data_IF_481819030769
#
_entry.id   IF_481819030769
#
_cell.length_a   1.000
_cell.length_b   1.000
_cell.length_c   1.000
_cell.angle_alpha   90.00
_cell.angle_beta   90.00
_cell.angle_gamma   90.00
#
_symmetry.space_group_name_H-M   'P 1'
#
loop_
_entity.id
_entity.type
_entity.pdbx_description
1 polymer ?
#
# COMPACT_ATOMS: atom_id res chain seq x y z
N UNK A 1 0.68 -3.24 1.39
CA UNK A 1 0.25 -3.31 2.46
C UNK A 1 -1.42 -2.95 1.65
N UNK A 2 -2.34 -4.12 1.66
CA UNK A 2 -3.86 -3.65 1.30
C UNK A 2 -4.37 -2.56 2.48
N UNK A 3 -4.54 -1.27 1.94
CA UNK A 3 -5.13 -0.80 3.30
C UNK A 3 -6.79 -0.45 3.26
N UNK A 4 -6.86 -1.33 2.21
CA UNK A 4 -8.40 -1.99 1.88
C UNK A 4 -9.20 -2.56 3.75
N UNK A 5 -9.95 -2.07 4.25
CA UNK A 5 -11.23 -2.09 5.32
C UNK A 5 -12.41 -2.22 5.07
N UNK A 6 -12.58 -3.52 6.06
CA UNK A 6 -14.74 -3.24 5.67
C UNK A 6 -15.21 -3.68 7.13
N UNK A 7 -16.42 -2.79 7.67
CA UNK A 7 -17.08 -2.64 8.74
C UNK A 7 -18.74 -3.47 8.64
N UNK A 8 -18.89 -4.00 9.56
CA UNK A 8 -20.44 -4.47 9.78
C UNK A 8 -20.92 -4.12 10.77
N UNK A 9 -22.16 -3.57 10.20
CA UNK A 9 -23.23 -3.09 11.47
C UNK A 9 -24.57 -2.97 10.62
N UNK A 10 -25.37 -4.27 11.61
CA UNK A 10 -26.69 -5.06 11.30
C UNK A 10 -26.44 -5.49 9.45
N UNK A 11 -26.95 -5.22 8.61
CA UNK A 11 -27.06 -5.86 7.46
C UNK A 11 -26.64 -4.62 6.66
N UNK A 12 -25.38 -3.47 7.15
CA UNK A 12 -24.68 -3.00 6.10
C UNK A 12 -23.09 -3.23 6.41
N UNK A 13 -22.34 -3.37 4.97
CA UNK A 13 -21.07 -3.91 5.17
C UNK A 13 -20.58 -2.40 4.26
N UNK A 14 -19.86 -1.56 5.30
CA UNK A 14 -19.05 -0.61 4.66
C UNK A 14 -17.33 -0.63 4.51
N UNK A 15 -17.39 -0.58 3.14
CA UNK A 15 -15.49 -0.57 3.01
C UNK A 15 -15.08 0.20 1.49
N UNK A 16 -13.78 0.38 1.78
CA UNK A 16 -13.17 1.23 1.09
C UNK A 16 -12.79 0.40 -0.27
N UNK A 17 -12.83 0.94 -1.43
CA UNK A 17 -12.62 0.67 -2.66
C UNK A 17 -11.85 1.48 -3.78
N UNK A 18 -10.47 1.32 -3.96
CA UNK A 18 -9.55 2.07 -5.13
C UNK A 18 -10.28 2.13 -6.36
N UNK A 19 -10.18 3.77 -7.15
CA UNK A 19 -10.73 3.68 -7.89
C UNK A 19 -9.19 4.34 -9.19
N UNK A 20 -8.74 4.46 -9.73
CA UNK A 20 -7.68 5.48 -10.34
C UNK A 20 -8.51 6.59 -11.31
N UNK A 21 -7.66 7.63 -11.47
CA UNK A 21 -8.30 8.55 -12.87
C UNK A 21 -8.01 7.90 -13.76
N UNK A 22 -9.00 8.31 -14.39
CA UNK A 22 -9.76 8.11 -15.80
C UNK A 22 -8.48 8.64 -16.95
N UNK A 23 -7.48 9.46 -16.46
CA UNK A 23 -6.88 10.83 -17.34
C UNK A 23 -5.24 10.53 -16.41
N UNK A 24 -5.25 10.68 -15.20
CA UNK A 24 -3.70 10.30 -14.33
C UNK A 24 -3.81 9.24 -13.60
N UNK A 25 -2.97 8.07 -14.41
CA UNK A 25 -2.53 7.01 -13.82
C UNK A 25 -2.06 7.14 -11.94
N UNK A 26 -1.17 8.11 -12.35
CA UNK A 26 -0.26 8.62 -10.92
C UNK A 26 -1.35 8.98 -10.17
N UNK A 27 -3.03 9.43 -9.98
CA UNK A 27 -3.75 9.64 -9.59
C UNK A 27 -4.62 8.23 -8.92
N UNK A 28 -4.44 8.28 -8.13
CA UNK A 28 -5.74 7.37 -7.28
C UNK A 28 -6.71 7.91 -5.84
N UNK A 29 -7.83 6.88 -5.93
CA UNK A 29 -9.04 7.78 -5.18
C UNK A 29 -8.91 6.21 -4.56
N UNK A 30 -9.42 6.18 -3.16
CA UNK A 30 -10.54 5.60 -2.28
C UNK A 30 -11.58 6.06 -1.67
N UNK A 31 -12.54 5.38 -2.46
CA UNK A 31 -13.70 5.70 -1.64
C UNK A 31 -14.71 4.91 -0.98
N UNK A 32 -15.58 4.89 -0.04
CA UNK A 32 -16.51 4.40 0.65
C UNK A 32 -17.90 4.13 -0.12
N UNK A 33 -17.80 2.28 0.10
CA UNK A 33 -19.68 2.17 -0.57
C UNK A 33 -20.05 1.44 0.87
N UNK A 34 -20.92 1.62 0.54
CA UNK A 34 -21.94 0.79 1.45
C UNK A 34 -22.85 -0.28 0.86
N UNK A 35 -22.76 -1.94 1.13
CA UNK A 35 -23.26 -2.80 0.85
C UNK A 35 -24.47 -3.26 2.01
N UNK A 36 -25.45 -3.59 1.26
CA UNK A 36 -26.41 -4.01 2.05
C UNK A 36 -26.94 -5.30 1.88
N UNK A 37 -26.86 -6.28 2.61
CA UNK A 37 -26.71 -7.87 2.57
C UNK A 37 -28.38 -8.40 2.19
N UNK A 38 -29.04 -8.19 2.46
CA UNK A 38 -30.92 -8.35 2.12
C UNK A 38 -30.62 -7.82 0.91
N UNK A 39 -30.93 -6.61 0.55
CA UNK A 39 -31.24 -6.08 -0.92
C UNK A 39 -30.39 -6.44 -1.72
N UNK A 40 -28.61 -6.55 -1.46
CA UNK A 40 -27.99 -6.51 -2.23
C UNK A 40 -27.57 -5.51 -3.02
N UNK A 41 -27.85 -4.13 -2.38
CA UNK A 41 -27.91 -3.35 -2.73
C UNK A 41 -26.59 -2.58 -2.22
N UNK A 42 -25.54 -1.82 -3.86
CA UNK A 42 -24.12 -1.12 -3.43
C UNK A 42 -24.14 -0.12 -3.40
N UNK A 43 -24.32 1.25 -2.44
CA UNK A 43 -23.96 2.36 -2.73
C UNK A 43 -22.60 3.15 -2.51
N UNK A 44 -22.22 4.16 -3.33
CA UNK A 44 -21.07 4.82 -3.47
C UNK A 44 -21.13 6.11 -2.14
N UNK A 45 -21.00 6.00 -1.28
CA UNK A 45 -21.16 6.79 -0.17
C UNK A 45 -20.24 8.33 -0.80
N UNK A 46 -19.03 8.08 -0.58
CA UNK A 46 -17.70 9.01 -1.01
C UNK A 46 -17.64 9.19 -2.51
N UNK A 47 -16.78 10.25 -2.78
CA UNK A 47 -16.31 10.19 -3.76
C UNK A 47 -15.05 11.10 -3.98
N UNK A 48 -14.15 10.58 -5.15
CA UNK A 48 -12.89 11.64 -5.13
C UNK A 48 -11.71 11.81 -3.99
N UNK A 49 -12.35 10.60 -3.13
CA UNK A 49 -11.57 10.91 -2.10
C UNK A 49 -10.44 9.85 -1.62
N UNK A 50 -9.42 9.80 -0.41
CA UNK A 50 -8.69 8.41 0.08
C UNK A 50 -8.57 8.10 1.59
N UNK A 51 -10.11 7.75 1.60
CA UNK A 51 -10.79 7.15 2.40
C UNK A 51 -10.41 6.13 2.52
N UNK A 52 -10.04 5.33 4.24
CA UNK A 52 -9.48 3.83 3.80
C UNK A 52 -10.32 3.29 5.54
N UNK A 53 -10.30 1.86 5.51
CA UNK A 53 -10.61 1.47 6.75
C UNK A 53 -11.98 1.71 7.83
N UNK A 54 -13.09 2.00 7.24
CA UNK A 54 -14.22 2.32 7.45
C UNK A 54 -14.95 1.27 8.49
N UNK A 55 -14.97 2.01 9.44
CA UNK A 55 -15.48 1.58 11.08
C UNK A 55 -16.82 2.64 11.41
N UNK A 56 -17.81 1.61 11.62
CA UNK A 56 -19.41 1.79 12.00
C UNK A 56 -18.98 2.63 13.98
N UNK A 57 -20.29 3.54 13.60
CA UNK A 57 -19.89 3.53 15.08
C UNK A 57 -20.94 2.43 16.08
N UNK A 58 -21.12 2.59 17.09
CA UNK A 58 -22.36 1.73 17.87
C UNK A 58 -23.34 1.44 17.62
N UNK A 59 -23.87 2.92 17.19
CA UNK A 59 -25.04 3.29 16.90
C UNK A 59 -25.70 2.84 15.12
N UNK A 60 -24.61 2.86 14.63
CA UNK A 60 -24.53 2.83 12.71
C UNK A 60 -24.64 4.20 12.29
N UNK A 61 -25.17 5.17 13.27
CA UNK A 61 -24.94 6.47 12.40
C UNK A 61 -23.99 7.27 11.63
N UNK A 62 -22.86 6.46 12.33
CA UNK A 62 -21.64 7.06 12.42
C UNK A 62 -21.01 6.57 11.53
N UNK A 63 -19.52 6.79 10.61
CA UNK A 63 -18.87 6.22 10.22
C UNK A 63 -17.29 6.46 10.84
N UNK A 64 -16.35 6.44 11.03
CA UNK A 64 -14.83 7.13 11.42
C UNK A 64 -14.27 6.14 9.97
N UNK A 65 -13.16 6.70 9.21
CA UNK A 65 -12.42 6.77 8.38
C UNK A 65 -10.90 6.87 8.52
N UNK A 66 -10.22 6.48 7.79
CA UNK A 66 -8.73 6.83 8.19
C UNK A 66 -8.31 7.84 6.64
N UNK A 67 -7.72 8.91 6.33
CA UNK A 67 -7.60 10.07 5.44
C UNK A 67 -6.27 9.61 5.26
N UNK A 68 -6.02 9.82 4.10
CA UNK A 68 -4.59 10.58 3.84
C UNK A 68 -4.46 11.39 2.98
N UNK A 69 -3.85 13.00 3.12
CA UNK A 69 -4.05 13.99 2.19
C UNK A 69 -3.05 14.11 1.00
N UNK A 70 -2.54 14.81 -0.11
CA UNK A 70 -2.09 14.78 -0.97
C UNK A 70 -0.39 14.69 -0.87
N UNK A 71 -0.01 15.18 0.67
CA UNK A 71 1.14 15.13 2.01
C UNK A 71 1.47 14.22 1.87
N UNK A 72 0.49 13.26 2.24
CA UNK A 72 0.49 12.34 3.28
C UNK A 72 0.40 12.25 5.01
N UNK A 73 -0.01 13.59 4.81
CA UNK A 73 -0.76 13.60 6.11
C UNK A 73 -2.12 13.21 6.30
N UNK A 74 -1.86 12.02 7.58
CA UNK A 74 -2.98 11.19 7.92
C UNK A 74 -4.11 12.31 8.80
N UNK A 75 -5.55 12.06 8.51
CA UNK A 75 -6.56 12.39 9.58
C UNK A 75 -7.51 11.51 10.14
N UNK A 76 -8.07 11.28 11.48
CA UNK A 76 -9.18 10.28 11.40
C UNK A 76 -10.58 11.43 11.18
N UNK A 77 -11.14 11.06 10.37
CA UNK A 77 -12.47 11.46 9.48
C UNK A 77 -14.00 10.76 10.56
N UNK A 78 -14.87 11.75 10.40
CA UNK A 78 -16.03 11.08 11.16
C UNK A 78 -17.19 11.94 10.10
N UNK A 79 -17.93 10.22 9.66
CA UNK A 79 -18.95 10.73 8.32
C UNK A 79 -19.91 10.35 8.91
N UNK A 80 -21.76 10.61 8.34
CA UNK A 80 -22.57 10.91 8.39
C UNK A 80 -22.77 9.10 7.71
N UNK A 81 -23.20 8.26 7.91
CA UNK A 81 -22.90 6.71 7.68
C UNK A 81 -24.29 6.55 6.72
N UNK A 82 -25.31 7.57 6.57
CA UNK A 82 -26.15 7.78 5.34
C UNK A 82 -25.75 8.49 4.24
N UNK A 83 -25.79 9.59 4.32
CA UNK A 83 -25.15 10.78 3.47
C UNK A 83 -23.85 10.79 3.11
N UNK A 84 -22.62 10.01 3.98
CA UNK A 84 -21.29 10.31 3.56
C UNK A 84 -21.12 12.02 4.11
N UNK A 85 -21.80 12.90 4.68
CA UNK A 85 -21.27 14.59 5.11
C UNK A 85 -20.34 14.34 6.24
N UNK A 86 -19.02 15.02 5.84
CA UNK A 86 -18.24 14.99 6.78
C UNK A 86 -18.79 15.59 8.01
N UNK A 87 -19.12 15.18 9.14
CA UNK A 87 -19.41 15.53 10.27
C UNK A 87 -17.90 16.31 11.90
N UNK A 88 -16.53 15.33 11.60
CA UNK A 88 -15.75 15.68 12.67
C UNK A 88 -14.73 15.52 11.58
N UNK A 89 -13.13 16.02 11.70
CA UNK A 89 -11.85 15.45 11.29
C UNK A 89 -11.25 16.11 12.21
N UNK A 90 -10.45 15.08 12.85
CA UNK A 90 -8.96 15.09 13.71
C UNK A 90 -7.90 15.07 12.89
N UNK A 91 -6.78 15.94 12.52
CA UNK A 91 -5.94 15.59 11.73
C UNK A 91 -4.60 15.42 12.77
N UNK A 92 -3.54 14.38 12.36
CA UNK A 92 -2.45 14.19 12.78
C UNK A 92 -0.99 14.48 11.96
N UNK A 93 0.20 15.13 12.51
CA UNK A 93 0.99 15.33 12.22
C UNK A 93 1.49 14.33 10.96
N UNK A 94 2.75 14.75 10.24
CA UNK A 94 2.74 13.70 9.08
C UNK A 94 3.82 13.16 9.56
N UNK A 95 3.89 11.85 9.16
CA UNK A 95 5.08 10.84 9.65
C UNK A 95 4.52 10.03 10.51
N UNK A 96 3.01 10.21 10.91
CA UNK A 96 2.42 9.18 11.73
C UNK A 96 1.38 8.37 10.74
N UNK A 97 1.10 6.97 11.17
CA UNK A 97 0.15 6.27 10.16
C UNK A 97 -0.62 5.39 10.68
N UNK A 98 -2.00 5.86 10.65
CA UNK A 98 -2.91 5.42 11.50
C UNK A 98 -3.33 3.35 10.66
N UNK A 99 -3.44 2.47 11.62
CA UNK A 99 -3.54 1.18 11.01
C UNK A 99 -5.06 0.93 11.36
N UNK A 100 -5.80 1.13 12.07
CA UNK A 100 -6.72 0.39 12.71
C UNK A 100 -7.69 1.39 13.69
N UNK A 101 -9.24 1.31 13.95
CA UNK A 101 -10.22 2.29 14.55
C UNK A 101 -10.84 1.63 15.21
N UNK A 102 -11.17 1.94 16.01
CA UNK A 102 -12.59 1.29 16.86
C UNK A 102 -13.23 2.51 18.30
N UNK A 103 -14.45 2.28 17.69
CA UNK A 103 -15.41 3.08 18.71
C UNK A 103 -15.59 2.37 19.84
N UNK A 104 -15.46 3.11 21.42
CA UNK A 104 -16.37 2.78 22.18
C UNK A 104 -18.10 2.75 22.23
N UNK A 105 -18.36 1.77 23.51
CA UNK A 105 -20.12 1.83 23.61
C UNK A 105 -20.89 2.91 23.72
N UNK A 106 -20.17 3.78 23.55
CA UNK A 106 -21.13 5.26 23.63
C UNK A 106 -21.05 6.07 22.91
N UNK A 107 -20.26 5.65 21.40
CA UNK A 107 -19.73 6.58 20.50
C UNK A 107 -19.08 8.02 20.57
N UNK A 108 -18.36 8.15 22.48
CA UNK A 108 -17.82 9.11 22.66
C UNK A 108 -16.68 9.21 21.89
N UNK A 109 -15.93 8.45 21.89
CA UNK A 109 -14.25 7.79 21.81
C UNK A 109 -13.63 6.80 20.70
N UNK A 110 -13.03 7.14 20.27
CA UNK A 110 -12.31 5.88 19.46
C UNK A 110 -11.05 5.74 19.23
N UNK A 111 -11.06 4.27 19.69
CA UNK A 111 -9.12 3.93 20.40
C UNK A 111 -8.43 3.91 18.57
N UNK A 112 -7.31 3.71 18.62
CA UNK A 112 -6.09 3.55 17.29
C UNK A 112 -5.24 2.96 17.80
N UNK A 113 -4.82 2.07 16.44
CA UNK A 113 -3.19 1.81 16.68
C UNK A 113 -2.26 2.66 15.45
N UNK A 114 -1.28 3.27 16.04
CA UNK A 114 -0.67 4.24 15.19
C UNK A 114 0.87 3.59 15.43
N UNK A 115 1.11 3.94 14.04
CA UNK A 115 2.54 3.77 13.83
C UNK A 115 3.70 5.40 13.71
N UNK A 116 4.85 5.23 13.99
CA UNK A 116 5.63 6.31 13.24
C UNK A 116 7.14 6.14 13.54
N UNK A 117 8.04 6.99 13.04
CA UNK A 117 9.54 6.74 13.55
C UNK A 117 9.97 6.26 14.64
N UNK A 118 9.05 6.29 15.66
CA UNK A 118 9.19 5.94 17.40
C UNK A 118 8.76 4.80 17.58
N UNK A 119 8.22 4.09 16.33
CA UNK A 119 7.53 2.52 16.42
C UNK A 119 5.81 2.80 16.16
N UNK A 120 5.03 2.04 17.30
CA UNK A 120 3.44 1.35 17.66
C UNK A 120 2.97 2.08 18.99
N UNK A 121 2.08 2.61 18.67
CA UNK A 121 1.91 3.29 20.04
C UNK A 121 -0.34 3.03 19.68
N UNK A 122 -0.61 2.72 21.08
CA UNK A 122 -1.94 2.99 21.16
C UNK A 122 -2.40 4.23 21.61
N UNK A 123 -3.50 4.06 21.20
CA UNK A 123 -3.84 5.86 22.01
C UNK A 123 -5.51 5.79 21.74
N UNK A 124 -6.34 6.71 22.36
CA UNK A 124 -7.81 7.32 22.07
C UNK A 124 -7.98 8.81 21.72
N UNK A 125 -9.00 9.14 20.77
CA UNK A 125 -9.58 10.46 20.56
C UNK A 125 -10.95 10.59 21.55
N UNK A 126 -10.91 11.61 21.96
CA UNK A 126 -12.10 11.67 22.69
C UNK A 126 -12.99 12.66 21.46
N UNK A 127 -14.14 12.54 20.88
CA UNK A 127 -14.45 13.32 20.42
C UNK A 127 -15.63 14.39 20.78
N UNK A 128 -15.87 14.48 22.00
CA UNK A 128 -16.12 16.04 22.19
C UNK A 128 -15.10 17.23 22.32
N UNK A 129 -13.89 16.97 23.11
CA UNK A 129 -12.88 17.95 23.23
C UNK A 129 -11.50 17.88 21.76
N UNK A 130 -11.94 16.67 20.56
CA UNK A 130 -11.16 16.71 19.89
C UNK A 130 -9.22 15.75 19.67
N UNK A 131 -9.11 15.93 21.06
CA UNK A 131 -7.95 15.08 21.22
C UNK A 131 -7.51 14.21 21.32
N UNK A 132 -6.32 13.44 20.81
CA UNK A 132 -5.57 12.63 20.99
C UNK A 132 -4.88 12.42 22.29
N UNK A 133 -4.86 11.46 23.15
CA UNK A 133 -4.59 10.75 24.21
C UNK A 133 -3.81 9.62 23.82
N UNK A 134 -2.32 9.48 24.46
CA UNK A 134 -1.57 7.84 24.22
C UNK A 134 -2.21 6.94 25.44
N UNK A 135 -2.17 5.45 24.94
CA UNK A 135 -2.93 4.53 25.65
C UNK A 135 -1.18 4.33 26.24
N UNK A 136 -0.71 3.86 24.97
CA UNK A 136 0.29 3.18 25.21
C UNK A 136 2.14 4.20 24.88
N UNK A 137 2.92 3.93 25.79
CA UNK A 137 4.34 4.30 25.09
C UNK A 137 4.68 3.97 23.54
N UNK A 138 5.13 4.53 23.01
CA UNK A 138 6.23 4.49 21.65
C UNK A 138 7.06 3.28 22.16
N UNK A 139 7.01 1.78 21.21
CA UNK A 139 8.12 0.95 21.20
C UNK A 139 7.76 0.23 20.33
N UNK A 140 8.85 -0.84 19.84
CA UNK A 140 8.29 -1.74 18.22
C UNK A 140 7.80 -3.04 18.63
N UNK A 141 7.20 -2.95 19.51
CA UNK A 141 5.89 -3.99 19.92
C UNK A 141 5.13 -3.93 19.03
N UNK A 142 5.00 -4.17 17.79
CA UNK A 142 2.94 -4.35 17.58
C UNK A 142 2.25 -4.53 17.65
N UNK A 143 1.25 -3.58 17.90
CA UNK A 143 0.09 -3.61 18.42
C UNK A 143 -1.03 -3.11 17.26
N UNK A 144 -2.19 -3.99 16.93
CA UNK A 144 -3.09 -3.97 16.10
C UNK A 144 -4.52 -4.16 16.09
N UNK A 145 -5.52 -4.34 15.31
CA UNK A 145 -6.88 -4.69 15.26
C UNK A 145 -7.19 -3.88 16.45
N UNK A 146 -7.00 -3.12 16.79
CA UNK A 146 -7.75 -2.86 18.39
C UNK A 146 -9.57 -2.89 17.96
N UNK A 147 -9.67 -3.44 19.08
CA UNK A 147 -11.31 -3.22 19.45
C UNK A 147 -11.59 -2.52 20.83
N UNK A 148 -12.49 -1.47 20.94
CA UNK A 148 -13.27 -1.12 22.56
C UNK A 148 -13.53 -2.01 22.96
N UNK A 149 -13.78 -2.42 24.04
CA UNK A 149 -14.61 -3.13 24.87
C UNK A 149 -14.50 -2.38 26.72
N UNK A 150 -15.62 -2.24 26.86
CA UNK A 150 -15.85 -1.20 27.81
C UNK A 150 -14.99 -0.21 28.29
N UNK A 151 -14.00 -0.90 29.86
CA UNK A 151 -13.20 0.09 30.08
C UNK A 151 -11.51 -0.28 29.47
N UNK A 152 -11.72 -1.25 28.39
CA UNK A 152 -10.45 -1.80 28.13
C UNK A 152 -9.99 -1.65 26.45
N UNK A 153 -9.01 -1.52 26.15
CA UNK A 153 -9.25 -2.23 24.71
C UNK A 153 -8.51 -3.45 24.50
N UNK A 154 -8.56 -4.39 23.53
CA UNK A 154 -8.46 -5.31 23.26
C UNK A 154 -7.51 -5.46 22.02
N UNK A 155 -6.46 -5.92 21.33
CA UNK A 155 -5.70 -5.89 20.24
C UNK A 155 -4.37 -7.23 20.32
N UNK A 156 -4.43 -7.27 18.74
CA UNK A 156 -3.45 -8.57 18.17
C UNK A 156 -2.27 -7.82 19.07
N UNK A 157 -0.68 -8.30 19.53
CA UNK A 157 0.22 -8.10 19.35
C UNK A 157 1.51 -9.09 19.22
N UNK A 158 2.19 -8.78 19.20
CA UNK A 158 3.63 -9.73 18.70
C UNK A 158 4.18 -9.66 20.08
N UNK A 159 3.86 -9.11 20.96
CA UNK A 159 4.87 -9.22 22.30
C UNK A 159 5.54 -10.27 22.74
N UNK A 160 5.11 -11.89 22.48
CA UNK A 160 5.53 -13.19 22.96
C UNK A 160 6.33 -13.70 21.50
N UNK A 161 7.01 -13.07 20.67
CA UNK A 161 7.31 -13.06 19.30
C UNK A 161 6.55 -13.89 18.44
N UNK A 162 5.17 -14.38 18.93
CA UNK A 162 4.09 -14.94 18.24
C UNK A 162 2.85 -14.08 18.36
N UNK A 163 1.81 -13.46 17.26
CA UNK A 163 0.73 -13.14 17.39
C UNK A 163 -0.13 -13.54 18.51
N UNK A 164 -0.75 -12.66 19.50
CA UNK A 164 -1.49 -13.22 20.12
C UNK A 164 -2.43 -12.29 20.51
N UNK A 165 -3.45 -12.25 21.10
CA UNK A 165 -4.75 -11.57 21.83
C UNK A 165 -4.25 -11.25 22.93
N UNK A 166 -4.19 -9.50 23.19
CA UNK A 166 -3.56 -8.67 24.49
C UNK A 166 -4.82 -7.78 24.86
N UNK A 167 -4.87 -7.26 26.31
CA UNK A 167 -5.88 -6.31 26.59
C UNK A 167 -5.21 -4.88 27.41
N UNK A 168 -5.57 -4.06 27.47
CA UNK A 168 -5.21 -2.71 28.09
C UNK A 168 -6.09 -2.31 28.91
N UNK A 169 -5.98 -1.96 30.26
CA UNK A 169 -7.05 -1.59 31.26
C UNK A 169 -6.50 0.62 30.95
N UNK A 170 -7.88 1.11 30.69
CA UNK A 170 -7.77 2.14 30.01
C UNK A 170 -7.48 3.46 32.05
N UNK A 171 -8.02 2.55 32.78
CA UNK A 171 -7.57 3.21 33.60
C UNK A 171 -6.22 3.11 34.76
N UNK A 172 -5.40 1.77 34.84
CA UNK A 172 -5.14 1.39 35.26
C UNK A 172 -3.46 1.49 34.11
N UNK A 173 -3.53 1.30 33.04
CA UNK A 173 -2.82 1.33 31.70
C UNK A 173 -1.78 -0.25 32.06
N UNK A 174 -2.64 -0.97 32.62
CA UNK A 174 -1.77 -2.29 32.59
C UNK A 174 -2.32 -3.31 31.63
N UNK A 175 -1.78 -3.86 30.77
CA UNK A 175 -1.38 -4.76 29.62
C UNK A 175 -1.71 -6.61 30.91
N UNK A 176 -2.38 -7.57 29.70
CA UNK A 176 -2.74 -8.32 30.08
C UNK A 176 -2.56 -9.39 28.84
N UNK A 177 -2.67 -10.45 28.69
CA UNK A 177 -2.60 -11.33 27.55
C UNK A 177 -3.81 -12.53 27.63
N UNK A 178 -4.54 -12.26 26.64
CA UNK A 178 -5.73 -12.57 26.71
C UNK A 178 -6.10 -13.98 26.20
N UNK A 179 -5.01 -14.08 24.80
CA UNK A 179 -4.84 -15.44 24.10
C UNK A 179 -4.10 -15.75 23.57
N UNK A 180 -3.08 -16.63 23.86
CA UNK A 180 -2.08 -17.32 23.46
C UNK A 180 -2.41 -18.57 22.45
N UNK A 181 -2.41 -18.62 21.21
CA UNK A 181 -2.55 -20.21 20.37
C UNK A 181 -0.49 -20.18 19.74
N UNK A 182 -0.58 -21.53 19.66
CA UNK A 182 0.82 -22.15 19.07
C UNK A 182 1.28 -21.28 18.05
N UNK A 183 0.61 -21.00 17.08
CA UNK A 183 1.13 -20.35 15.92
C UNK A 183 0.39 -18.84 15.49
N UNK A 184 -0.21 -18.66 16.80
CA UNK A 184 -0.67 -17.13 16.16
C UNK A 184 -2.12 -16.89 16.77
N UNK A 185 -2.78 -15.91 17.08
CA UNK A 185 -3.96 -15.72 17.39
C UNK A 185 -4.44 -14.01 16.97
N UNK A 186 -5.33 -13.87 16.19
CA UNK A 186 -5.09 -12.33 14.94
C UNK A 186 -6.49 -12.21 14.82
N UNK A 187 -7.00 -11.00 14.90
CA UNK A 187 -8.27 -10.74 13.93
C UNK A 187 -9.75 -10.54 15.19
N UNK A 188 -8.61 -10.30 16.67
CA UNK A 188 -9.72 -10.08 17.56
C UNK A 188 -10.82 -9.00 17.35
N UNK A 189 -12.17 -9.73 17.62
CA UNK A 189 -13.96 -8.94 17.65
C UNK A 189 -14.41 -9.52 19.05
N UNK A 190 -15.14 -8.48 19.20
CA UNK A 190 -16.02 -9.15 20.56
C UNK A 190 -17.30 -8.72 20.23
N UNK A 191 -18.40 -9.94 20.71
CA UNK A 191 -19.76 -9.33 20.69
C UNK A 191 -19.94 -10.50 21.65
N UNK A 192 -21.14 -9.86 22.57
CA UNK A 192 -22.00 -10.08 23.63
C UNK A 192 -21.18 -11.29 24.61
N UNK A 193 -19.99 -10.40 25.06
CA UNK A 193 -19.06 -10.59 25.82
C UNK A 193 -17.73 -11.94 25.63
N UNK A 194 -18.43 -12.10 24.35
CA UNK A 194 -17.20 -13.49 23.89
C UNK A 194 -16.58 -12.67 22.69
N UNK A 195 -14.93 -13.48 22.74
CA UNK A 195 -14.22 -12.62 22.28
C UNK A 195 -13.93 -13.65 20.86
N UNK A 196 -14.04 -13.63 19.78
CA UNK A 196 -14.19 -14.01 19.02
C UNK A 196 -12.66 -13.75 17.67
N UNK A 197 -11.94 -14.83 17.37
CA UNK A 197 -10.62 -14.86 16.89
C UNK A 197 -10.05 -15.71 15.84
N UNK A 198 -9.29 -14.90 15.12
CA UNK A 198 -8.76 -16.16 14.20
C UNK A 198 -7.84 -16.33 14.66
N UNK A 199 -7.45 -18.06 14.85
CA UNK A 199 -6.70 -19.12 15.09
C UNK A 199 -5.87 -19.29 14.36
N UNK A 200 -4.49 -19.38 13.90
CA UNK A 200 -3.94 -20.20 12.97
C UNK A 200 -3.40 -21.79 13.32
N UNK A 201 -3.46 -22.34 12.72
CA UNK A 201 -3.52 -23.71 13.08
C UNK A 201 -2.54 -24.29 11.57
N UNK A 202 -2.12 -25.64 11.60
CA UNK A 202 -1.76 -25.87 10.49
C UNK A 202 -2.40 -25.94 9.13
N UNK A 203 -3.78 -26.03 9.39
CA UNK A 203 -4.98 -26.12 8.20
C UNK A 203 -5.07 -24.88 8.38
N UNK A 204 -4.68 -23.30 8.27
CA UNK A 204 -5.12 -21.81 8.10
C UNK A 204 -5.67 -21.88 9.43
N UNK A 205 -6.31 -20.58 8.97
CA UNK A 205 -6.93 -19.66 9.77
C UNK A 205 -8.26 -20.35 10.23
N UNK A 206 -8.57 -20.76 11.45
CA UNK A 206 -9.59 -21.27 12.00
C UNK A 206 -10.41 -20.23 12.98
N UNK A 207 -11.62 -20.00 12.74
CA UNK A 207 -12.52 -19.18 14.02
C UNK A 207 -12.64 -20.29 15.14
N UNK A 208 -12.21 -19.07 15.87
CA UNK A 208 -12.26 -19.39 17.68
C UNK A 208 -12.91 -18.62 18.67
N UNK A 209 -13.39 -19.09 19.36
CA UNK A 209 -14.17 -18.46 20.29
C UNK A 209 -14.40 -18.51 21.98
N UNK A 210 -13.63 -17.55 23.09
CA UNK A 210 -13.78 -17.40 24.34
C UNK A 210 -14.69 -16.63 24.98
N UNK A 211 -14.98 -16.85 26.21
CA UNK A 211 -15.88 -15.71 27.10
C UNK A 211 -14.67 -14.88 27.39
N UNK A 212 -14.85 -13.80 27.91
CA UNK A 212 -14.00 -12.24 28.58
C UNK A 212 -13.99 -12.98 29.68
N UNK A 213 -13.79 -13.43 30.30
CA UNK A 213 -13.25 -13.92 31.95
C UNK A 213 -11.77 -13.65 31.76
N UNK A 214 -11.85 -11.62 32.85
CA UNK A 214 -10.79 -10.84 32.74
C UNK A 214 -9.70 -11.95 34.15
N UNK A 215 -10.88 -12.58 34.63
CA UNK A 215 -9.75 -13.95 35.70
C UNK A 215 -9.12 -14.72 34.95
N UNK A 216 -8.90 -15.05 33.95
CA UNK A 216 -7.96 -15.73 33.12
C UNK A 216 -6.88 -15.04 32.28
N UNK A 217 -7.18 -13.90 32.74
CA UNK A 217 -5.76 -12.57 32.05
C UNK A 217 -4.51 -12.82 32.60
N UNK A 218 -3.74 -12.77 31.63
CA UNK A 218 -2.36 -13.53 32.39
C UNK A 218 -1.61 -11.75 31.90
N UNK A 219 -1.73 -11.17 33.23
CA UNK A 219 -0.22 -10.01 33.30
C UNK A 219 0.68 -9.57 32.37
N UNK A 220 0.56 -8.91 31.79
CA UNK A 220 2.08 -8.75 30.59
C UNK A 220 3.55 -9.30 31.44
N UNK A 221 3.55 -8.61 32.86
CA UNK A 221 4.88 -8.58 33.54
C UNK A 221 5.42 -10.00 33.06
N UNK A 222 3.99 -11.59 33.65
CA UNK A 222 4.25 -12.54 33.54
C UNK A 222 4.83 -13.62 32.22
N UNK A 223 4.46 -12.62 31.09
CA UNK A 223 4.59 -13.01 29.63
C UNK A 223 5.81 -13.08 29.20
N UNK A 224 6.69 -13.69 28.96
CA UNK A 224 8.26 -14.20 28.17
C UNK A 224 8.05 -13.17 26.89
N UNK A 225 8.77 -12.14 27.20
CA UNK A 225 8.77 -11.56 25.48
C UNK A 225 9.29 -11.51 24.64
N UNK A 226 8.78 -12.40 23.57
CA UNK A 226 9.25 -12.82 22.08
C UNK A 226 10.69 -12.35 21.43
N UNK A 227 11.50 -11.69 22.50
CA UNK A 227 12.51 -11.08 21.89
C UNK A 227 13.88 -11.51 21.22
N UNK A 228 13.51 -10.65 19.44
CA UNK A 228 14.30 -11.31 18.58
C UNK A 228 14.56 -10.01 17.21
N UNK A 229 15.95 -9.30 19.16
CA UNK A 229 16.43 -8.28 17.58
C UNK A 229 17.23 -8.82 16.97
N UNK A 230 17.06 -9.74 15.57
CA UNK A 230 17.99 -10.07 14.74
C UNK A 230 18.58 -8.64 13.94
N UNK A 231 17.80 -7.21 13.65
CA UNK A 231 18.37 -6.19 12.81
C UNK A 231 19.21 -5.25 13.87
N UNK A 232 19.37 -5.70 15.07
CA UNK A 232 20.17 -4.31 15.78
C UNK A 232 21.29 -4.50 15.39
N UNK A 233 22.22 -5.70 15.08
CA UNK A 233 23.71 -5.80 14.47
C UNK A 233 23.59 -5.24 12.82
N UNK A 234 22.54 -4.79 12.42
CA UNK A 234 22.38 -4.72 10.90
C UNK A 234 22.50 -3.21 10.89
N UNK A 235 21.84 -2.11 12.45
CA UNK A 235 21.41 -1.03 12.46
C UNK A 235 22.88 0.33 12.80
N UNK A 236 23.97 -1.10 12.91
CA UNK A 236 25.49 -0.45 13.01
C UNK A 236 25.89 -0.46 11.82
N UNK A 237 25.63 -1.34 10.48
CA UNK A 237 26.05 -1.35 9.28
C UNK A 237 25.33 -0.63 8.31
N UNK A 238 24.33 -0.30 8.43
CA UNK A 238 23.11 0.70 7.87
C UNK A 238 23.87 2.03 7.83
N UNK A 239 24.52 2.35 6.97
CA UNK A 239 24.94 4.19 6.38
C UNK A 239 23.28 4.40 6.71
N UNK A 240 23.59 5.53 7.30
CA UNK A 240 22.26 6.77 7.03
C UNK A 240 21.62 6.57 5.67
N UNK A 241 20.68 5.71 5.38
CA UNK A 241 19.53 6.23 4.43
C UNK A 241 19.45 7.50 4.53
N UNK A 242 19.75 8.08 3.09
CA UNK A 242 19.78 9.35 3.33
C UNK A 242 19.05 9.83 3.14
N UNK A 243 17.97 10.22 4.39
CA UNK A 243 16.77 11.00 4.64
C UNK A 243 16.67 12.51 3.81
N UNK A 244 15.68 12.13 2.91
CA UNK A 244 15.47 13.40 1.74
C UNK A 244 14.15 14.02 2.86
N UNK A 245 15.07 14.91 4.04
CA UNK A 245 13.87 15.55 4.99
C UNK A 245 13.55 16.76 4.60
N UNK A 246 14.11 17.00 3.08
CA UNK A 246 13.58 18.52 2.09
C UNK A 246 13.32 17.65 0.98
N UNK A 247 11.57 17.12 0.60
CA UNK A 247 11.17 17.04 -0.39
C UNK A 247 11.86 18.48 -1.76
N UNK A 248 12.66 18.16 -2.74
CA UNK A 248 13.33 18.58 -3.64
C UNK A 248 11.67 19.73 -3.88
N UNK A 249 11.30 21.26 -3.22
CA UNK A 249 10.29 21.72 -4.20
C UNK A 249 10.26 22.24 -5.57
N UNK A 250 9.60 21.21 -6.03
CA UNK A 250 10.07 21.73 -8.21
C UNK A 250 8.93 22.59 -7.97
N UNK A 251 9.47 23.74 -8.59
CA UNK A 251 8.91 24.80 -9.39
C UNK A 251 7.39 24.40 -10.54
N UNK A 252 6.71 24.11 -10.05
CA UNK A 252 5.55 23.82 -11.26
C UNK A 252 4.84 24.77 -12.30
N UNK A 253 5.18 24.41 -13.69
CA UNK A 253 5.31 25.20 -14.90
C UNK A 253 4.14 24.56 -15.12
N UNK A 254 3.61 25.18 -16.86
CA UNK A 254 3.03 24.76 -17.86
C UNK A 254 3.98 23.70 -18.55
N UNK A 255 3.25 22.30 -18.66
CA UNK A 255 4.42 21.45 -19.28
C UNK A 255 3.70 21.81 -20.72
N UNK A 256 5.30 21.76 -21.76
CA UNK A 256 4.32 21.74 -23.34
C UNK A 256 5.15 20.68 -23.44
N UNK A 257 3.32 19.44 -24.04
CA UNK A 257 4.02 18.11 -24.44
C UNK A 257 5.36 18.30 -25.67
N UNK A 258 4.70 18.91 -26.25
CA UNK A 258 5.56 18.91 -27.86
C UNK A 258 7.30 18.76 -27.48
N UNK A 259 7.63 19.59 -26.52
CA UNK A 259 9.10 19.63 -26.43
C UNK A 259 9.25 18.82 -25.50
N UNK A 260 8.62 17.99 -24.42
CA UNK A 260 9.12 17.05 -24.07
C UNK A 260 8.45 15.42 -24.46
N UNK A 261 8.33 15.37 -26.19
CA UNK A 261 8.27 13.76 -26.82
C UNK A 261 8.76 13.00 -26.32
N UNK A 262 10.51 12.84 -25.93
CA UNK A 262 11.05 12.05 -25.80
C UNK A 262 11.73 12.68 -24.36
N UNK A 263 11.39 12.26 -22.91
CA UNK A 263 11.71 11.96 -21.60
C UNK A 263 12.51 10.90 -21.01
N UNK A 264 13.36 10.53 -21.49
CA UNK A 264 13.88 9.27 -20.35
C UNK A 264 14.04 9.44 -18.92
N UNK A 265 13.14 9.30 -18.13
CA UNK A 265 13.33 10.06 -16.98
C UNK A 265 13.91 8.69 -16.10
N UNK A 266 14.58 7.52 -16.34
CA UNK A 266 14.65 6.57 -15.84
C UNK A 266 15.27 5.43 -16.59
N UNK A 267 16.57 4.65 -16.48
CA UNK A 267 17.34 3.89 -16.86
C UNK A 267 17.56 3.24 -16.03
N UNK A 268 17.87 1.20 -15.93
CA UNK A 268 18.19 0.05 -15.21
C UNK A 268 18.62 -0.73 -16.23
N UNK A 269 19.95 -1.07 -15.53
CA UNK A 269 20.17 -2.33 -15.87
C UNK A 269 19.75 -3.65 -15.15
N UNK A 270 19.13 -4.41 -16.12
CA UNK A 270 18.40 -5.30 -15.36
C UNK A 270 18.74 -6.76 -15.38
N UNK A 271 19.28 -7.29 -14.35
CA UNK A 271 20.26 -8.59 -14.60
C UNK A 271 18.96 -9.25 -14.15
N UNK A 272 17.64 -9.84 -14.90
CA UNK A 272 16.73 -10.34 -14.25
C UNK A 272 16.11 -11.56 -15.19
N UNK A 273 16.29 -12.96 -14.51
CA UNK A 273 15.43 -13.71 -14.83
C UNK A 273 14.17 -13.37 -15.16
N UNK A 274 13.36 -13.62 -16.35
CA UNK A 274 12.31 -13.28 -17.00
C UNK A 274 11.20 -13.82 -15.67
N UNK A 275 10.53 -12.84 -14.55
CA UNK A 275 9.32 -12.77 -13.95
C UNK A 275 8.33 -11.42 -13.80
N UNK A 276 9.24 -10.49 -13.99
CA UNK A 276 8.92 -9.24 -14.06
C UNK A 276 8.32 -8.46 -15.69
N UNK A 277 7.70 -9.03 -16.83
CA UNK A 277 6.80 -8.32 -17.34
C UNK A 277 5.54 -9.40 -17.50
N UNK A 278 4.38 -8.78 -16.88
CA UNK A 278 2.83 -8.94 -17.33
C UNK A 278 2.92 -10.36 -16.25
N UNK A 279 2.33 -9.65 -15.05
CA UNK A 279 0.98 -10.96 -14.30
C UNK A 279 -0.09 -11.55 -15.49
N UNK A 280 0.15 -12.05 -16.44
CA UNK A 280 -1.09 -12.87 -17.37
C UNK A 280 -0.51 -13.94 -18.56
N UNK A 281 0.19 -14.69 -18.56
CA UNK A 281 0.96 -15.11 -19.36
C UNK A 281 1.70 -16.35 -18.20
N UNK A 282 0.44 -17.45 -17.52
CA UNK A 282 0.91 -18.64 -17.54
C UNK A 282 -0.13 -19.72 -18.62
N UNK A 283 0.76 -19.89 -19.33
CA UNK A 283 1.15 -21.18 -20.19
C UNK A 283 2.24 -21.85 -20.16
N UNK A 284 2.18 -23.35 -20.47
CA UNK A 284 3.29 -24.36 -20.55
C UNK A 284 4.10 -24.43 -21.50
N UNK A 285 5.45 -23.80 -21.27
CA UNK A 285 6.96 -24.60 -21.46
C UNK A 285 7.93 -24.29 -21.18
N UNK A 286 8.17 -23.83 -19.71
CA UNK A 286 8.85 -23.19 -19.19
C UNK A 286 10.57 -24.13 -18.78
N UNK A 287 10.86 -24.71 -20.14
CA UNK A 287 12.20 -25.81 -19.73
C UNK A 287 13.74 -25.03 -20.33
N UNK A 288 13.36 -24.38 -21.47
CA UNK A 288 14.41 -23.83 -22.28
C UNK A 288 15.07 -22.40 -22.04
N UNK A 289 14.74 -21.10 -21.52
CA UNK A 289 14.62 -20.26 -21.34
C UNK A 289 15.42 -19.24 -20.20
N UNK A 290 16.47 -20.43 -19.27
CA UNK A 290 17.06 -19.66 -18.01
C UNK A 290 18.34 -19.73 -18.78
N UNK A 291 18.61 -18.22 -19.60
CA UNK A 291 19.94 -18.07 -19.48
C UNK A 291 19.59 -16.95 -19.18
N UNK A 292 20.95 -15.92 -18.24
CA UNK A 292 21.27 -14.43 -17.58
C UNK A 292 21.12 -13.80 -19.01
N UNK A 293 20.52 -13.24 -19.70
CA UNK A 293 21.15 -12.02 -20.14
C UNK A 293 21.17 -10.70 -20.02
N UNK A 294 22.07 -9.80 -19.68
CA UNK A 294 22.15 -8.35 -19.11
C UNK A 294 20.97 -7.73 -19.97
N UNK A 295 19.92 -7.15 -19.85
CA UNK A 295 19.04 -6.27 -20.22
C UNK A 295 19.01 -4.93 -20.25
N UNK A 296 19.54 -3.96 -21.06
CA UNK A 296 18.81 -2.18 -20.67
C UNK A 296 17.70 -1.70 -20.85
N UNK A 297 17.30 -1.64 -20.16
CA UNK A 297 15.70 -1.67 -20.00
C UNK A 297 15.57 0.16 -19.71
N UNK A 298 15.00 0.63 -20.34
CA UNK A 298 15.24 2.23 -20.97
C UNK A 298 13.64 2.61 -21.07
N UNK A 299 12.84 3.77 -19.70
CA UNK A 299 11.84 4.00 -19.68
C UNK A 299 11.22 4.86 -19.53
N UNK A 300 10.67 5.31 -21.16
CA UNK A 300 10.28 6.72 -21.31
C UNK A 300 8.61 7.10 -21.47
N UNK A 301 8.88 8.07 -20.58
CA UNK A 301 7.39 8.53 -20.16
C UNK A 301 7.02 10.00 -20.07
N UNK A 302 6.08 10.31 -20.33
CA UNK A 302 5.66 11.85 -20.40
C UNK A 302 5.86 11.69 -19.41
N UNK A 303 5.55 13.06 -18.75
CA UNK A 303 5.73 13.82 -17.45
C UNK A 303 4.11 13.16 -16.29
N UNK A 304 3.04 13.18 -17.49
CA UNK A 304 1.68 12.97 -16.80
C UNK A 304 1.25 11.39 -16.77
N UNK A 305 2.50 10.30 -17.17
CA UNK A 305 2.60 8.81 -17.25
C UNK A 305 1.05 8.16 -18.15
N UNK A 306 0.63 9.27 -19.22
CA UNK A 306 -0.07 9.08 -20.43
C UNK A 306 0.69 8.42 -21.39
N UNK A 307 1.57 8.35 -21.55
CA UNK A 307 2.80 7.42 -22.69
C UNK A 307 3.72 6.75 -21.84
N UNK A 308 3.52 5.45 -21.58
CA UNK A 308 4.72 5.15 -21.26
C UNK A 308 5.59 3.82 -22.61
N UNK A 309 6.55 4.51 -23.19
CA UNK A 309 7.88 3.56 -23.89
C UNK A 309 8.65 2.99 -22.96
N UNK A 310 8.53 1.65 -22.98
CA UNK A 310 9.74 0.60 -22.42
C UNK A 310 10.69 0.35 -23.85
N UNK A 311 11.94 1.28 -23.93
CA UNK A 311 12.94 0.85 -24.81
C UNK A 311 13.95 -0.58 -24.17
N UNK A 312 13.74 -1.76 -24.77
CA UNK A 312 14.89 -2.67 -24.20
C UNK A 312 15.68 -3.34 -25.45
N UNK A 313 16.91 -3.59 -24.51
CA UNK A 313 17.85 -4.30 -25.59
C UNK A 313 18.54 -5.87 -24.68
N UNK A 314 18.70 -7.18 -25.29
CA UNK A 314 19.06 -8.04 -25.09
C UNK A 314 20.19 -8.96 -25.72
N UNK A 315 21.36 -9.14 -25.14
CA UNK A 315 22.13 -9.62 -25.80
C UNK A 315 21.95 -11.28 -26.32
N UNK A 316 22.07 -11.76 -27.53
CA UNK A 316 21.68 -13.13 -27.93
C UNK A 316 22.83 -13.87 -28.00
N UNK A 317 22.72 -14.56 -26.84
CA UNK A 317 24.26 -15.40 -27.16
C UNK A 317 24.24 -16.56 -28.43
N UNK A 318 23.51 -17.06 -28.81
CA UNK A 318 23.14 -17.53 -29.98
C UNK A 318 23.25 -17.18 -31.47
N UNK A 319 23.21 -15.87 -31.26
CA UNK A 319 23.69 -15.04 -32.49
C UNK A 319 24.61 -13.91 -31.96
N UNK A 320 25.42 -14.18 -31.31
CA UNK A 320 26.74 -13.03 -30.65
C UNK A 320 25.94 -11.91 -30.96
N UNK A 321 24.59 -11.54 -30.98
CA UNK A 321 24.15 -9.89 -31.19
C UNK A 321 23.42 -9.56 -30.56
N UNK A 322 23.32 -7.73 -30.46
CA UNK A 322 22.15 -7.28 -29.49
C UNK A 322 20.85 -7.76 -30.45
N UNK A 323 20.04 -7.63 -29.47
CA UNK A 323 18.24 -7.36 -30.35
C UNK A 323 17.88 -6.37 -29.86
N UNK A 324 16.87 -5.95 -30.11
CA UNK A 324 16.49 -4.73 -29.75
C UNK A 324 14.53 -5.10 -29.75
N UNK A 325 13.84 -4.27 -28.27
CA UNK A 325 12.41 -3.96 -28.74
C UNK A 325 12.06 -2.49 -28.27
N UNK A 326 10.46 -2.72 -28.06
CA UNK A 326 10.25 -1.26 -28.01
C UNK A 326 8.07 -1.83 -27.39
N UNK A 327 7.91 -1.83 -26.35
CA UNK A 327 6.10 -1.87 -26.02
C UNK A 327 5.82 0.04 -24.97
N UNK A 328 4.61 -0.36 -25.59
CA UNK A 328 3.90 1.09 -25.05
C UNK A 328 2.71 0.37 -25.13
N UNK A 329 1.62 1.26 -23.99
CA UNK A 329 0.28 0.55 -23.69
C UNK A 329 -0.67 1.75 -24.22
N UNK A 330 -1.49 1.27 -25.12
CA UNK A 330 -2.64 2.01 -25.60
C UNK A 330 -2.94 2.78 -26.98
N UNK A 331 -3.61 2.51 -27.52
CA UNK A 331 -4.36 3.25 -28.86
C UNK A 331 -3.22 4.58 -29.47
N UNK A 332 -2.91 3.86 -30.85
CA UNK A 332 -1.84 4.78 -31.68
C UNK A 332 -0.31 5.15 -31.45
N UNK A 333 0.38 4.12 -31.09
CA UNK A 333 1.91 4.67 -31.28
C UNK A 333 2.57 3.21 -32.19
N UNK A 334 1.81 3.85 -33.36
CA UNK A 334 2.47 3.57 -34.12
C UNK A 334 1.96 4.40 -35.15
N UNK A 335 1.75 5.98 -34.35
CA UNK A 335 1.63 7.11 -34.89
C UNK A 335 2.37 7.94 -34.21
N UNK A 336 3.90 8.00 -34.57
CA UNK A 336 5.14 9.19 -33.74
C UNK A 336 6.58 9.01 -34.00
N UNK A 337 6.76 7.71 -34.77
CA UNK A 337 7.70 7.63 -35.86
C UNK A 337 7.44 7.06 -37.32
N UNK A 338 5.63 7.43 -37.67
CA UNK A 338 5.88 7.03 -39.08
C UNK A 338 4.86 8.41 -39.93
N UNK A 339 4.66 9.41 -39.04
CA UNK A 339 3.83 10.28 -39.42
C UNK A 339 4.67 11.14 -41.15
N UNK A 340 5.12 10.50 -41.64
CA UNK A 340 5.46 11.67 -42.83
C UNK A 340 5.58 10.38 -43.92
N UNK A 341 4.45 9.21 -44.37
CA UNK A 341 4.86 8.21 -45.58
C UNK A 341 3.41 7.42 -45.27
N UNK A 342 2.78 7.81 -46.39
CA UNK A 342 1.40 7.04 -46.27
C UNK A 342 1.91 5.41 -46.19
N UNK A 343 1.03 4.35 -45.47
CA UNK A 343 0.86 3.32 -45.92
C UNK A 343 0.82 2.66 -47.36
N UNK A 344 2.06 2.34 -47.74
CA UNK A 344 2.19 1.20 -48.55
C UNK A 344 3.02 0.26 -48.35
N UNK A 345 2.36 -1.05 -48.73
CA UNK A 345 3.28 -2.59 -48.62
C UNK A 345 4.99 -2.14 -49.33
N UNK A 346 5.54 -3.20 -48.86
CA UNK A 346 6.92 -3.32 -48.94
C UNK A 346 7.20 -3.54 -50.81
N UNK A 347 7.17 -2.50 -51.28
CA UNK A 347 7.61 -2.18 -53.15
C UNK A 347 7.84 -0.62 -52.85
N UNK A 348 9.32 -0.02 -52.78
CA UNK A 348 9.82 1.08 -52.97
C UNK A 348 10.05 2.26 -52.03
N UNK A 349 11.02 1.98 -51.25
CA UNK A 349 11.95 2.81 -50.00
C UNK A 349 12.57 3.65 -51.45
N UNK A 350 12.35 5.02 -51.56
CA UNK A 350 13.86 6.04 -51.57
C UNK A 350 14.75 5.97 -50.22
N UNK A 351 16.48 5.75 -50.94
CA UNK A 351 17.56 5.43 -50.12
C UNK A 351 17.95 6.66 -49.49
N UNK A 352 17.21 7.75 -49.46
CA UNK A 352 17.97 9.11 -48.90
C UNK A 352 18.24 9.52 -47.62
N UNK A 353 17.43 9.00 -46.39
CA UNK A 353 17.94 8.91 -44.76
C UNK A 353 18.19 8.06 -44.34
N UNK A 354 18.54 6.72 -44.69
CA UNK A 354 19.17 5.67 -44.23
C UNK A 354 20.09 6.11 -43.22
N UNK A 355 21.22 7.31 -43.77
CA UNK A 355 22.57 7.22 -43.31
C UNK A 355 22.70 7.89 -42.08
N UNK A 356 21.66 8.93 -42.15
CA UNK A 356 21.94 9.79 -40.91
C UNK A 356 21.21 8.80 -39.70
N UNK A 357 20.29 7.68 -39.39
CA UNK A 357 19.58 6.63 -38.74
C UNK A 357 20.73 6.05 -38.42
N UNK A 358 21.54 5.30 -39.16
CA UNK A 358 22.86 4.45 -38.92
C UNK A 358 23.70 5.28 -37.67
N UNK A 359 23.75 6.55 -38.50
CA UNK A 359 24.76 7.36 -37.82
C UNK A 359 24.31 7.61 -36.12
N UNK A 360 23.01 7.81 -35.94
CA UNK A 360 22.66 7.82 -34.35
C UNK A 360 22.66 6.62 -33.50
N UNK A 361 21.95 5.61 -34.75
CA UNK A 361 22.10 4.21 -33.88
C UNK A 361 24.04 4.16 -33.37
N UNK A 362 24.82 4.26 -34.26
CA UNK A 362 26.23 3.74 -34.32
C UNK A 362 26.89 4.79 -32.91
N UNK A 363 26.69 5.87 -33.29
CA UNK A 363 26.70 6.51 -31.66
C UNK A 363 26.04 6.34 -30.60
N UNK A 364 25.16 6.11 -30.58
CA UNK A 364 24.67 5.32 -29.17
C UNK A 364 25.20 3.67 -29.23
N UNK A 365 25.84 2.79 -30.04
CA UNK A 365 26.49 2.06 -29.52
C UNK A 365 27.82 2.24 -29.36
N UNK A 366 28.57 2.99 -29.97
CA UNK A 366 29.64 3.59 -29.18
C UNK A 366 29.46 3.72 -27.52
N UNK A 367 28.51 4.93 -27.48
CA UNK A 367 28.37 5.29 -26.19
C UNK A 367 28.48 4.74 -25.32
N UNK A 368 27.45 3.43 -25.90
CA UNK A 368 27.46 2.13 -24.64
C UNK A 368 28.72 1.27 -24.69
N UNK A 369 29.43 1.50 -25.51
CA UNK A 369 30.65 0.58 -25.83
C UNK A 369 31.53 1.16 -24.43
N UNK A 370 31.90 2.42 -24.55
CA UNK A 370 32.46 2.97 -23.77
C UNK A 370 32.22 3.15 -22.27
N UNK A 371 31.11 2.16 -21.98
CA UNK A 371 30.93 2.22 -20.17
C UNK A 371 31.48 -0.01 -20.08
N UNK A 372 31.60 -0.39 -21.04
CA UNK A 372 31.59 -2.14 -21.01
C UNK A 372 33.14 -1.95 -20.92
N UNK A 373 34.07 -1.45 -20.92
CA UNK A 373 35.17 -1.67 -21.07
C UNK A 373 36.11 -1.48 -19.78
N UNK A 374 35.57 -1.40 -18.80
CA UNK A 374 35.99 -1.26 -17.45
C UNK A 374 36.24 -2.63 -16.49
#
# INVERSE_FOLDING_TARGET
MGIGGYSLFDNFIAFSEMSSDIRWEKRGYSDIYIYNTDTKDKVRLTSNQRYFKPVFSTNGERLAVIQFDYNRVPSVVVLNSFSGEILQTIPFDRGYSILDLSWNDDDSFIALSIISKKGNQLGVIDLESEKYSSVTSWDNIQRSKVQYYGNKLIFTSSYSGIDGIYSIDLDTLKEYRVVSSRFGADYPFIYNDELIFSDYTIDGFKLNKISLDSSCFIPLAQVVKGHVDYFSPLLTEEETIPTIDNPVKYVSSNYNPNLHLININSWLINPITPVMVGSEVFNSSIDKLFFKVPEIVLFSSDYLGLMDNTFYTHYNIDRELWDFGSIGTYRQILISLFRWLPVVPLQGLRLELLPIFIEILDWIIQFIQSFLII
#
